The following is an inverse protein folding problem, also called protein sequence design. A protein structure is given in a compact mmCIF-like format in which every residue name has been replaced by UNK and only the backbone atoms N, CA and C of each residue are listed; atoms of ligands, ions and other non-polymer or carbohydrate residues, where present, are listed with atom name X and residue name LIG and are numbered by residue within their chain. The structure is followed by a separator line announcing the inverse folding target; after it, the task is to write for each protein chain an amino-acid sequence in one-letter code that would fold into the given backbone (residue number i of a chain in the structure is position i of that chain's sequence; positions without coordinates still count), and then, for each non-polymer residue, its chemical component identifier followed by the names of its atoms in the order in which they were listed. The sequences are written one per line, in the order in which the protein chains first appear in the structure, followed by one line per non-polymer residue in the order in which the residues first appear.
data_IF_716029986884
#
_entry.id   IF_716029986884
#
_cell.length_a   1.000
_cell.length_b   1.000
_cell.length_c   1.000
_cell.angle_alpha   90.00
_cell.angle_beta   90.00
_cell.angle_gamma   90.00
#
_symmetry.space_group_name_H-M   'P 1'
#
loop_
_entity.id
_entity.type
_entity.pdbx_description
1 polymer ?
#
# COMPACT_ATOMS: atom_id res chain seq x y z
N UNK A 1 17.16 -1.23 -15.18
CA UNK A 1 16.18 -0.89 -16.23
C UNK A 1 15.52 0.38 -16.42
N UNK A 2 15.40 1.09 -16.99
CA UNK A 2 14.98 2.35 -17.87
C UNK A 2 14.93 2.84 -18.96
N UNK A 3 13.29 3.50 -18.88
CA UNK A 3 13.30 4.33 -20.60
C UNK A 3 13.88 5.56 -20.54
N UNK A 4 14.36 5.44 -21.84
CA UNK A 4 14.87 7.04 -22.00
C UNK A 4 14.64 7.29 -23.77
N UNK A 5 14.63 8.63 -24.19
CA UNK A 5 14.02 9.09 -25.34
C UNK A 5 15.70 9.18 -26.15
N UNK A 6 15.71 8.55 -27.24
CA UNK A 6 17.10 9.20 -27.71
C UNK A 6 16.72 9.75 -29.52
N UNK A 7 17.67 10.53 -29.82
CA UNK A 7 17.33 11.14 -30.76
C UNK A 7 18.58 10.41 -31.97
N UNK A 8 17.61 10.56 -33.83
CA UNK A 8 18.17 9.91 -33.95
C UNK A 8 17.59 10.91 -35.91
N UNK A 9 18.33 11.18 -36.63
CA UNK A 9 18.24 12.15 -37.66
C UNK A 9 16.91 12.66 -37.20
N UNK A 10 16.08 13.18 -37.73
CA UNK A 10 14.67 14.37 -37.45
C UNK A 10 14.05 13.55 -36.43
N UNK A 11 13.89 12.10 -36.09
CA UNK A 11 13.00 11.88 -35.22
C UNK A 11 13.65 11.25 -33.56
N UNK A 12 12.97 10.89 -32.77
CA UNK A 12 12.92 10.60 -31.61
C UNK A 12 12.44 9.20 -30.73
N UNK A 13 12.91 8.36 -30.56
CA UNK A 13 12.87 7.08 -30.47
C UNK A 13 12.71 6.96 -28.59
N UNK A 14 11.51 6.16 -28.48
CA UNK A 14 11.87 5.67 -27.23
C UNK A 14 12.42 4.19 -26.74
N UNK A 15 13.20 3.97 -25.80
CA UNK A 15 13.88 3.16 -25.85
C UNK A 15 14.01 2.74 -24.56
N UNK A 16 14.43 1.38 -24.07
CA UNK A 16 14.02 0.22 -23.02
C UNK A 16 15.86 0.27 -22.75
N UNK A 17 16.66 0.68 -21.50
CA UNK A 17 17.78 0.42 -21.28
C UNK A 17 18.20 -0.25 -20.02
N UNK A 18 19.37 -0.42 -20.00
CA UNK A 18 19.69 -0.89 -18.68
C UNK A 18 21.18 -0.52 -18.59
N UNK A 19 21.68 -0.47 -17.16
CA UNK A 19 22.90 0.13 -17.07
C UNK A 19 23.73 -1.11 -16.47
N UNK A 20 24.80 -1.80 -17.73
CA UNK A 20 25.73 -3.16 -17.00
C UNK A 20 27.40 -2.52 -16.87
N UNK A 21 28.05 -3.19 -15.72
CA UNK A 21 28.89 -3.04 -15.67
C UNK A 21 29.86 -3.83 -16.42
N UNK A 22 30.75 -3.37 -17.13
CA UNK A 22 31.45 -4.20 -17.74
C UNK A 22 33.04 -3.52 -17.21
N UNK A 23 34.06 -4.66 -17.09
CA UNK A 23 35.59 -4.20 -16.44
C UNK A 23 35.78 -2.67 -15.87
N UNK A 24 34.80 -3.14 -15.18
CA UNK A 24 34.81 -1.48 -14.03
C UNK A 24 33.99 -0.60 -14.45
N UNK A 25 34.06 -0.63 -16.27
CA UNK A 25 32.97 0.78 -16.63
C UNK A 25 31.34 0.53 -16.81
N UNK A 26 30.52 1.04 -16.52
CA UNK A 26 29.37 1.22 -16.76
C UNK A 26 28.66 1.83 -18.21
N UNK A 27 28.11 0.55 -18.91
CA UNK A 27 27.91 0.74 -20.45
C UNK A 27 26.17 0.32 -19.98
N UNK A 28 25.39 1.27 -21.19
CA UNK A 28 24.12 1.35 -21.37
C UNK A 28 23.84 0.45 -22.46
N UNK A 29 23.16 -0.69 -22.62
CA UNK A 29 22.69 -1.68 -23.08
C UNK A 29 21.09 -1.32 -23.60
N UNK A 30 20.52 -1.29 -25.20
CA UNK A 30 19.63 -0.95 -25.47
C UNK A 30 18.83 -2.68 -25.20
N UNK A 31 17.64 -2.74 -24.59
CA UNK A 31 17.19 -3.86 -24.54
C UNK A 31 16.19 -3.73 -25.86
N UNK A 32 15.22 -2.87 -25.83
CA UNK A 32 14.50 -2.73 -26.79
C UNK A 32 14.03 -1.38 -27.24
N UNK A 33 13.67 -0.92 -28.71
CA UNK A 33 13.57 0.42 -28.96
C UNK A 33 11.83 0.12 -29.23
N UNK A 34 11.37 0.49 -28.37
CA UNK A 34 9.22 0.72 -28.43
C UNK A 34 8.62 1.36 -29.58
N UNK A 35 9.39 2.50 -30.12
CA UNK A 35 9.21 2.75 -31.33
C UNK A 35 9.40 4.52 -31.29
N UNK A 36 8.48 5.15 -32.23
CA UNK A 36 8.80 6.97 -32.60
C UNK A 36 8.07 7.61 -31.43
N UNK A 37 8.14 8.52 -30.84
CA UNK A 37 8.04 9.18 -29.75
C UNK A 37 6.70 9.96 -30.35
N UNK A 38 6.89 10.58 -31.86
CA UNK A 38 5.54 11.36 -32.44
C UNK A 38 4.54 9.91 -32.48
N UNK A 39 4.83 9.10 -33.23
CA UNK A 39 3.79 8.34 -33.27
C UNK A 39 3.15 7.81 -31.92
N UNK A 40 3.95 7.01 -31.18
CA UNK A 40 3.42 7.03 -29.58
C UNK A 40 2.46 7.75 -29.25
N UNK A 41 2.85 9.10 -29.29
CA UNK A 41 2.02 9.87 -28.24
C UNK A 41 0.99 10.61 -29.69
N UNK A 42 0.67 10.79 -30.59
CA UNK A 42 0.23 10.67 -31.09
C UNK A 42 -1.59 9.66 -31.27
N UNK A 43 -1.07 8.51 -30.69
CA UNK A 43 -2.01 7.07 -31.02
C UNK A 43 -2.05 7.05 -29.35
N UNK A 44 -1.82 7.61 -28.59
CA UNK A 44 -2.34 7.41 -26.59
C UNK A 44 -1.34 6.15 -26.57
N UNK A 45 -0.12 5.29 -27.00
CA UNK A 45 -0.04 3.90 -27.06
C UNK A 45 0.91 4.30 -25.82
N UNK A 46 1.68 5.26 -25.19
CA UNK A 46 2.41 5.10 -24.06
C UNK A 46 1.60 4.79 -23.21
N UNK A 47 0.61 5.72 -23.21
CA UNK A 47 -0.34 5.30 -21.69
C UNK A 47 -1.08 3.90 -21.94
N UNK A 48 -1.69 3.74 -23.14
CA UNK A 48 -1.56 2.16 -23.02
C UNK A 48 -0.51 1.70 -22.86
N UNK A 49 0.64 1.48 -22.79
CA UNK A 49 1.57 0.52 -22.59
C UNK A 49 1.63 0.54 -20.67
N UNK A 50 1.77 1.92 -20.41
CA UNK A 50 2.04 2.09 -19.78
C UNK A 50 0.87 1.27 -18.24
N UNK A 51 -0.43 1.72 -18.79
CA UNK A 51 -1.58 0.69 -17.99
C UNK A 51 -1.43 -0.60 -18.15
N UNK A 52 -0.71 -1.36 -19.14
CA UNK A 52 -0.86 -2.80 -19.69
C UNK A 52 0.27 -2.76 -18.67
N UNK A 53 1.73 -2.45 -18.72
CA UNK A 53 2.58 -2.97 -17.80
C UNK A 53 2.25 -2.72 -16.12
N UNK A 54 1.75 -1.77 -15.94
CA UNK A 54 1.07 -1.43 -14.55
C UNK A 54 0.69 -2.81 -13.94
N UNK A 55 -0.02 -3.77 -14.95
CA UNK A 55 -1.04 -4.88 -14.59
C UNK A 55 0.17 -6.02 -13.96
N UNK A 56 1.54 -6.09 -14.02
CA UNK A 56 2.40 -6.39 -13.67
C UNK A 56 3.58 -5.55 -12.38
N UNK A 57 3.33 -4.38 -11.81
CA UNK A 57 3.25 -3.81 -11.01
C UNK A 57 2.18 -3.11 -9.70
N UNK A 58 1.80 -3.86 -8.16
CA UNK A 58 1.31 -3.74 -7.36
C UNK A 58 1.05 -2.24 -7.22
N UNK A 59 2.61 -1.45 -7.10
CA UNK A 59 2.38 -0.09 -6.97
C UNK A 59 1.86 0.96 -8.12
N UNK A 60 2.18 0.65 -9.46
CA UNK A 60 1.46 1.43 -10.23
C UNK A 60 0.61 1.71 -10.81
N UNK A 61 -0.60 0.48 -10.28
CA UNK A 61 -1.71 0.44 -10.60
C UNK A 61 -2.86 1.65 -9.59
N UNK A 62 -2.02 1.77 -8.42
CA UNK A 62 -2.95 3.05 -7.53
C UNK A 62 -2.43 4.57 -8.53
N UNK A 63 -1.50 4.80 -9.07
CA UNK A 63 -1.10 6.03 -9.29
C UNK A 63 -1.92 6.64 -10.74
N UNK A 64 -2.54 5.17 -11.46
CA UNK A 64 -2.82 5.53 -12.56
C UNK A 64 -4.63 5.52 -12.66
N UNK A 65 -5.36 5.39 -11.35
CA UNK A 65 -6.01 5.34 -11.35
C UNK A 65 -6.78 6.88 -10.62
N UNK A 66 -5.76 7.69 -10.29
CA UNK A 66 -6.37 8.99 -9.91
C UNK A 66 -5.67 10.27 -10.43
N UNK A 67 -6.41 11.51 -10.91
CA UNK A 67 -6.02 12.88 -11.48
C UNK A 67 -5.29 13.27 -10.20
N UNK A 68 -4.16 13.28 -10.94
CA UNK A 68 -2.60 14.41 -10.55
C UNK A 68 -3.01 14.62 -9.19
N UNK A 69 -1.98 14.75 -8.29
CA UNK A 69 -1.38 15.27 -7.01
C UNK A 69 -2.05 14.68 -5.70
N UNK A 70 -2.38 13.44 -5.68
CA UNK A 70 -2.45 12.90 -4.19
C UNK A 70 -1.70 11.71 -4.38
N UNK A 71 -0.93 11.94 -3.40
CA UNK A 71 0.14 11.09 -2.34
C UNK A 71 -0.86 9.59 -2.16
N UNK A 72 -1.29 8.82 -3.06
CA UNK A 72 -1.47 7.47 -2.99
C UNK A 72 -1.24 6.93 -2.07
N UNK A 73 -1.46 7.07 -0.95
CA UNK A 73 -1.18 6.35 0.39
C UNK A 73 -2.24 4.72 0.15
N UNK A 74 -1.46 3.65 -0.48
CA UNK A 74 -2.33 2.57 -0.66
C UNK A 74 -2.13 1.73 0.57
N UNK A 75 -3.12 1.80 1.25
CA UNK A 75 -3.41 0.91 2.37
C UNK A 75 -4.39 -0.34 2.30
N UNK A 76 -3.77 -1.72 2.58
CA UNK A 76 -4.46 -3.32 2.64
C UNK A 76 -5.54 -2.90 3.59
N UNK A 77 -6.32 -3.40 2.55
CA UNK A 77 -7.78 -3.40 3.10
C UNK A 77 -8.60 -4.86 3.61
N UNK A 78 -7.71 -6.00 3.13
CA UNK A 78 -8.52 -7.36 2.73
C UNK A 78 -8.41 -7.84 4.23
N UNK A 79 -7.39 -7.85 5.07
CA UNK A 79 -7.63 -8.38 6.64
C UNK A 79 -8.51 -7.64 7.38
N UNK A 80 -8.55 -6.38 7.02
CA UNK A 80 -9.58 -5.98 8.13
C UNK A 80 -11.17 -6.46 7.79
N UNK A 81 -11.48 -6.91 6.42
CA UNK A 81 -12.55 -6.78 5.76
C UNK A 81 -13.05 -8.61 6.88
N UNK A 82 -12.41 -9.44 6.71
CA UNK A 82 -12.78 -10.32 7.12
C UNK A 82 -12.01 -11.21 8.37
N UNK A 83 -11.60 -10.24 9.43
CA UNK A 83 -11.33 -10.43 10.59
C UNK A 83 -12.76 -9.60 11.10
N UNK A 84 -13.14 -8.05 10.60
CA UNK A 84 -14.11 -7.46 11.23
C UNK A 84 -15.76 -8.40 11.23
N UNK A 85 -15.80 -9.31 10.21
CA UNK A 85 -16.86 -9.97 9.89
C UNK A 85 -16.59 -11.16 11.06
N UNK A 86 -15.53 -11.65 11.34
CA UNK A 86 -15.54 -13.18 12.62
C UNK A 86 -15.73 -12.35 13.16
N UNK A 87 -15.22 -11.16 13.67
CA UNK A 87 -15.09 -10.57 15.02
C UNK A 87 -16.51 -10.15 15.45
N UNK A 88 -17.41 -9.88 14.74
CA UNK A 88 -19.29 -10.03 14.89
C UNK A 88 -19.55 -11.52 14.89
N UNK A 89 -19.29 -11.91 14.01
CA UNK A 89 -19.88 -13.57 14.20
C UNK A 89 -19.69 -14.66 15.02
N UNK A 90 -18.03 -14.80 15.93
CA UNK A 90 -18.15 -15.30 16.52
C UNK A 90 -18.48 -14.41 18.23
N UNK A 91 -19.21 -13.48 18.29
CA UNK A 91 -19.67 -12.59 19.06
C UNK A 91 -18.60 -12.05 20.36
N UNK A 92 -17.43 -12.13 19.98
CA UNK A 92 -16.43 -11.38 20.48
C UNK A 92 -16.52 -10.03 20.78
N UNK A 93 -16.97 -9.14 19.74
CA UNK A 93 -17.33 -7.80 19.82
C UNK A 93 -18.59 -7.55 20.91
N UNK A 94 -19.46 -8.53 21.09
CA UNK A 94 -20.56 -8.31 22.07
C UNK A 94 -19.99 -8.24 23.51
N UNK A 95 -18.91 -9.77 23.49
CA UNK A 95 -18.78 -9.70 25.08
C UNK A 95 -17.85 -8.42 25.30
N UNK A 96 -17.02 -7.99 24.63
CA UNK A 96 -16.14 -7.26 25.14
C UNK A 96 -17.08 -6.00 25.29
N UNK A 97 -18.23 -5.52 24.27
CA UNK A 97 -18.87 -4.52 24.93
C UNK A 97 -19.95 -4.60 26.26
N UNK A 98 -19.93 -5.46 26.48
CA UNK A 98 -20.57 -5.91 28.10
C UNK A 98 -19.92 -5.54 28.72
N UNK A 99 -18.52 -5.49 28.71
CA UNK A 99 -17.40 -5.69 30.31
C UNK A 99 -17.00 -4.26 30.11
N UNK A 100 -17.79 -3.65 29.28
CA UNK A 100 -17.68 -2.25 29.09
C UNK A 100 -18.75 -1.08 29.61
N UNK A 101 -19.87 -1.64 29.55
CA UNK A 101 -20.99 -0.97 29.91
C UNK A 101 -20.81 -0.14 31.34
N UNK A 102 -20.00 -0.49 32.52
CA UNK A 102 -19.84 0.41 33.21
C UNK A 102 -18.14 0.88 33.94
N UNK A 103 -17.77 1.12 32.27
CA UNK A 103 -16.52 1.61 32.56
C UNK A 103 -16.56 2.65 31.67
N UNK A 104 -15.57 3.76 31.99
CA UNK A 104 -15.49 5.13 30.93
C UNK A 104 -13.85 4.61 31.01
N UNK A 105 -13.86 5.05 29.26
CA UNK A 105 -12.49 5.21 28.16
C UNK A 105 -12.61 6.51 27.54
N UNK A 106 -11.51 6.97 27.67
CA UNK A 106 -11.50 8.27 26.76
C UNK A 106 -10.93 7.85 25.12
N UNK A 107 -10.81 6.43 25.08
CA UNK A 107 -10.78 6.03 23.68
C UNK A 107 -12.05 5.09 23.73
N UNK A 108 -12.16 4.67 22.43
CA UNK A 108 -12.52 2.99 21.77
C UNK A 108 -11.25 1.74 22.14
N UNK A 109 -12.15 1.07 23.37
CA UNK A 109 -10.92 -0.51 23.82
C UNK A 109 -11.40 -1.28 23.11
N UNK A 110 -12.67 -1.03 22.77
CA UNK A 110 -13.24 -2.47 21.68
C UNK A 110 -12.40 -2.24 20.57
N UNK A 111 -12.05 -1.30 19.83
CA UNK A 111 -11.16 -0.89 18.65
C UNK A 111 -9.44 -1.46 19.04
N UNK A 112 -9.08 -1.23 20.11
CA UNK A 112 -7.82 -0.63 20.80
C UNK A 112 -7.49 -2.73 20.65
N UNK A 113 -8.72 -3.55 21.48
CA UNK A 113 -8.08 -4.74 21.43
C UNK A 113 -8.32 -5.69 19.97
N UNK A 114 -9.40 -5.27 19.02
CA UNK A 114 -9.49 -5.43 17.82
C UNK A 114 -8.65 -5.07 16.85
N UNK A 115 -7.56 -4.33 16.57
CA UNK A 115 -6.34 -3.73 16.40
C UNK A 115 -5.06 -4.75 16.55
N UNK A 116 -4.72 -4.58 18.05
CA UNK A 116 -4.48 -5.40 18.67
C UNK A 116 -4.25 -7.00 18.47
N UNK A 117 -5.41 -7.84 18.41
CA UNK A 117 -5.02 -9.15 18.06
C UNK A 117 -5.27 -9.28 16.64
N UNK A 118 -5.87 -8.35 15.58
CA UNK A 118 -5.63 -8.10 14.13
C UNK A 118 -3.87 -8.30 13.69
N UNK A 119 -3.51 -7.41 14.18
CA UNK A 119 -1.76 -7.37 14.61
C UNK A 119 -1.17 -8.35 14.54
N UNK A 120 -1.64 -9.45 16.07
CA UNK A 120 -0.85 -10.51 16.12
C UNK A 120 -1.49 -11.67 15.39
N UNK A 121 -2.51 -11.85 14.76
CA UNK A 121 -3.20 -12.64 14.02
C UNK A 121 -1.90 -12.64 12.88
N UNK A 122 -1.61 -11.36 11.90
CA UNK A 122 -0.91 -11.09 10.64
C UNK A 122 0.17 -11.64 10.97
N UNK A 123 0.96 -10.64 11.53
CA UNK A 123 2.51 -10.32 11.88
C UNK A 123 3.10 -10.74 12.89
N UNK A 124 2.38 -10.92 14.01
CA UNK A 124 3.50 -11.37 15.31
C UNK A 124 3.96 -10.37 15.73
N UNK A 125 3.66 -9.63 16.73
CA UNK A 125 4.80 -8.52 16.97
C UNK A 125 4.38 -7.57 18.54
N UNK A 126 5.26 -6.50 18.85
CA UNK A 126 5.03 -5.92 19.96
C UNK A 126 4.09 -4.71 19.48
N UNK A 127 3.14 -3.95 20.85
CA UNK A 127 2.42 -2.79 20.57
C UNK A 127 2.97 -1.92 20.05
N UNK A 128 4.04 -1.70 19.75
CA UNK A 128 4.86 -0.59 19.62
C UNK A 128 4.58 -0.98 18.11
N UNK A 129 4.85 -2.14 17.69
CA UNK A 129 4.93 -2.20 15.72
C UNK A 129 3.74 -2.41 15.45
N UNK A 130 2.94 -2.53 16.26
CA UNK A 130 1.26 -2.60 15.78
C UNK A 130 0.63 -0.79 15.37
N UNK A 131 1.58 -0.16 16.56
CA UNK A 131 0.99 1.23 15.78
C UNK A 131 1.64 1.75 14.67
N UNK A 132 2.84 1.13 14.15
CA UNK A 132 3.73 1.75 13.19
C UNK A 132 2.88 0.77 11.85
N UNK A 133 2.31 -0.34 12.06
CA UNK A 133 1.77 -1.42 11.35
C UNK A 133 0.53 -0.90 10.56
N UNK A 134 -0.51 -0.50 11.69
CA UNK A 134 -1.58 0.16 11.57
C UNK A 134 -1.80 0.83 10.10
N UNK A 135 -0.78 1.46 9.87
CA UNK A 135 -0.54 2.86 9.10
C UNK A 135 -0.72 2.18 7.47
N UNK A 136 -0.22 1.07 7.27
CA UNK A 136 -0.14 -0.03 6.43
C UNK A 136 -1.77 -0.50 5.79
N UNK A 137 -2.52 -0.01 6.82
CA UNK A 137 -4.05 -0.97 6.29
C UNK A 137 -5.06 0.07 7.04
N UNK A 138 -6.17 0.16 6.09
CA UNK A 138 -7.85 0.88 6.51
C UNK A 138 -8.25 0.05 7.52
N UNK A 139 -7.99 0.33 8.82
CA UNK A 139 -9.06 -0.59 9.65
C UNK A 139 -10.20 0.53 10.34
N UNK A 140 -11.09 0.67 10.31
CA UNK A 140 -12.07 1.51 10.82
C UNK A 140 -12.22 1.94 12.32
N UNK A 141 -12.43 3.34 12.74
CA UNK A 141 -11.95 3.28 14.12
C UNK A 141 -10.78 3.41 15.14
N UNK A 142 -10.07 2.61 14.17
CA UNK A 142 -8.51 2.80 14.96
C UNK A 142 -7.26 4.28 14.65
N UNK A 143 -8.04 5.01 13.72
CA UNK A 143 -7.93 5.91 13.22
C UNK A 143 -6.48 6.72 14.92
N UNK A 144 -7.50 7.44 15.22
CA UNK A 144 -7.60 8.00 16.65
C UNK A 144 -6.44 7.18 17.85
N UNK A 145 -6.20 6.30 17.54
CA UNK A 145 -5.79 5.45 18.88
C UNK A 145 -3.99 5.35 18.73
N UNK A 146 -3.83 5.61 19.96
CA UNK A 146 -1.87 6.10 20.10
C UNK A 146 -1.58 4.73 20.89
N UNK A 147 -0.45 4.08 20.99
CA UNK A 147 0.28 3.25 21.55
C UNK A 147 -0.21 3.15 23.21
N UNK A 148 0.03 4.19 23.51
CA UNK A 148 -0.84 4.11 25.47
C UNK A 148 -2.21 3.88 25.29
N UNK A 149 -2.79 3.96 24.32
CA UNK A 149 -4.42 3.13 24.32
C UNK A 149 -4.42 2.02 24.22
N UNK A 150 -3.17 1.58 23.15
CA UNK A 150 -3.07 -0.29 23.24
C UNK A 150 -2.51 -0.93 24.44
N UNK A 151 -1.68 -0.22 25.41
CA UNK A 151 -1.73 -0.90 26.29
C UNK A 151 -2.42 -0.60 27.70
N UNK A 152 -3.25 0.28 27.83
CA UNK A 152 -4.40 0.71 28.82
C UNK A 152 -5.45 -0.56 28.23
N UNK A 153 -5.93 -0.92 26.91
CA UNK A 153 -6.76 -1.90 26.75
C UNK A 153 -6.34 -3.14 26.57
N UNK A 154 -5.10 -3.58 26.99
CA UNK A 154 -4.29 -4.72 26.99
C UNK A 154 -4.51 -5.23 28.80
N UNK A 155 -4.09 -3.78 29.48
CA UNK A 155 -4.15 -4.07 30.79
C UNK A 155 -5.80 -4.63 31.35
N UNK A 156 -6.96 -3.86 30.51
CA UNK A 156 -8.04 -4.44 30.75
C UNK A 156 -8.79 -6.00 30.95
N UNK A 157 -8.12 -6.15 29.73
CA UNK A 157 -8.03 -7.69 29.42
C UNK A 157 -7.81 -8.81 30.65
#
# INVERSE_FOLDING_TARGET
MFARVKKSGKYQYLQIVENRKVKGKVKQRVISTVGRMDQLQAKGRVETLIRSLSRFSEKTLLILSGKSDIPADAVKIGPSIIFERLWKETGIKKAIQRLLIDRRFEFDVERAIFLTVLHRLIVSGSDRFCERWRRDYSINGTEQLDLHHLYRAMTFL
#
